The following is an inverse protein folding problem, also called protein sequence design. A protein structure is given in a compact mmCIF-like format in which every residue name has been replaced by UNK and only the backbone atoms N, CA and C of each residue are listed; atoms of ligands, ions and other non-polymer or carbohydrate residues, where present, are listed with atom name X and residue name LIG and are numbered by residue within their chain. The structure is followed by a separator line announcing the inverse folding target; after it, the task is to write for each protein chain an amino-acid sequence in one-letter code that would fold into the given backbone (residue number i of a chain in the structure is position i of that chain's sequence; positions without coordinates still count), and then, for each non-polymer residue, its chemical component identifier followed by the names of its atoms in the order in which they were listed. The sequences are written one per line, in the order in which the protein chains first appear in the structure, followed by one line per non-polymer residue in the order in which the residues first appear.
data_IF_240255546594
#
_entry.id   IF_240255546594
#
_cell.length_a   1.000
_cell.length_b   1.000
_cell.length_c   1.000
_cell.angle_alpha   90.00
_cell.angle_beta   90.00
_cell.angle_gamma   90.00
#
_symmetry.space_group_name_H-M   'P 1'
#
loop_
_entity.id
_entity.type
_entity.pdbx_description
1 polymer ?
#
# COMPACT_ATOMS: atom_id res chain seq x y z
N UNK A 1 11.41 16.03 20.94
CA UNK A 1 11.80 15.44 20.45
C UNK A 1 12.86 16.27 19.29
N UNK A 2 14.14 15.44 19.09
CA UNK A 2 14.95 16.05 17.97
C UNK A 2 13.62 16.14 16.72
N UNK A 3 13.90 17.33 16.23
CA UNK A 3 12.98 17.21 14.55
C UNK A 3 14.16 15.89 13.57
N UNK A 4 13.01 15.38 13.65
CA UNK A 4 13.86 14.13 12.53
C UNK A 4 13.43 15.00 10.93
N UNK A 5 15.02 15.10 10.30
CA UNK A 5 14.95 15.58 9.48
C UNK A 5 16.27 15.26 8.62
N UNK A 6 15.99 15.49 7.15
CA UNK A 6 16.90 14.19 6.30
C UNK A 6 18.53 14.64 6.72
N UNK A 7 18.99 13.78 7.46
CA UNK A 7 20.47 13.63 7.67
C UNK A 7 21.73 13.29 6.39
N UNK A 8 22.79 14.31 6.38
CA UNK A 8 23.51 14.18 5.49
C UNK A 8 24.28 12.54 5.17
N UNK A 9 24.58 11.80 5.77
CA UNK A 9 24.69 10.23 5.33
C UNK A 9 24.00 9.82 5.55
N UNK A 10 23.14 9.46 5.31
CA UNK A 10 21.92 8.33 5.64
C UNK A 10 22.52 6.75 5.31
N UNK A 11 21.96 5.73 6.51
CA UNK A 11 22.34 4.33 5.67
C UNK A 11 21.52 3.48 6.32
N UNK A 12 21.03 3.00 5.47
CA UNK A 12 19.62 2.15 5.81
C UNK A 12 20.27 0.51 6.95
N UNK A 13 21.20 0.71 6.81
CA UNK A 13 21.89 -0.88 7.07
C UNK A 13 22.49 -0.55 8.43
N UNK A 14 22.36 0.66 9.14
CA UNK A 14 23.28 1.27 9.89
C UNK A 14 23.25 0.90 10.77
N UNK A 15 23.80 0.10 12.08
CA UNK A 15 23.27 -0.56 13.44
C UNK A 15 23.49 0.56 14.13
N UNK A 16 23.25 1.20 15.03
CA UNK A 16 23.58 2.37 16.48
C UNK A 16 23.12 1.74 17.37
N UNK A 17 22.22 1.21 17.71
CA UNK A 17 22.11 0.42 19.33
C UNK A 17 22.25 -0.89 19.11
N UNK A 18 22.27 -1.74 19.82
CA UNK A 18 21.93 -2.92 20.27
C UNK A 18 20.61 -3.81 20.22
N UNK A 19 19.69 -2.52 20.84
CA UNK A 19 18.43 -2.63 21.56
C UNK A 19 18.00 -2.83 20.22
N UNK A 20 16.32 -3.13 20.44
CA UNK A 20 15.50 -3.32 18.68
C UNK A 20 16.07 -4.11 17.84
N UNK A 21 17.34 -4.92 17.47
CA UNK A 21 17.62 -5.54 16.54
C UNK A 21 16.25 -6.50 16.16
N UNK A 22 16.54 -7.12 14.82
CA UNK A 22 15.80 -7.82 13.87
C UNK A 22 16.97 -8.87 13.03
N UNK A 23 16.50 -10.29 12.90
CA UNK A 23 17.11 -10.67 11.93
C UNK A 23 16.07 -11.40 11.37
N UNK A 24 16.52 -11.10 9.80
CA UNK A 24 15.55 -11.74 8.81
C UNK A 24 16.30 -13.00 8.02
N UNK A 25 16.00 -13.94 7.86
CA UNK A 25 16.12 -15.11 7.39
C UNK A 25 15.22 -16.21 7.17
N UNK A 26 15.26 -16.46 5.92
CA UNK A 26 13.99 -16.90 5.14
C UNK A 26 14.52 -18.65 5.16
N UNK A 27 13.44 -19.46 5.43
CA UNK A 27 13.59 -20.95 5.35
C UNK A 27 13.98 -21.98 4.99
N UNK A 28 13.89 -21.38 3.10
CA UNK A 28 13.98 -22.03 1.87
C UNK A 28 12.66 -22.77 1.69
N UNK A 29 11.85 -23.34 2.66
CA UNK A 29 10.70 -23.79 1.92
C UNK A 29 9.42 -22.48 2.17
N UNK A 30 9.40 -22.30 0.44
CA UNK A 30 8.27 -21.68 0.24
C UNK A 30 7.03 -21.34 0.54
N UNK A 31 6.48 -22.77 1.34
CA UNK A 31 5.38 -22.59 1.52
C UNK A 31 5.40 -21.91 3.18
N UNK A 32 6.11 -22.34 3.68
CA UNK A 32 6.35 -21.84 5.29
C UNK A 32 6.51 -20.07 5.05
N UNK A 33 7.48 -19.64 3.74
CA UNK A 33 7.62 -18.36 3.75
C UNK A 33 6.36 -17.42 3.56
N UNK A 34 5.41 -17.79 2.76
CA UNK A 34 4.07 -17.55 2.35
C UNK A 34 3.39 -17.35 3.22
N UNK A 35 2.95 -18.67 3.92
CA UNK A 35 2.26 -18.76 5.40
C UNK A 35 2.21 -17.91 6.33
N UNK A 36 4.40 -17.53 6.71
CA UNK A 36 4.57 -16.83 7.65
C UNK A 36 4.42 -15.25 7.28
N UNK A 37 4.64 -14.79 5.56
CA UNK A 37 4.26 -13.66 4.68
C UNK A 37 2.66 -13.30 5.83
N UNK A 38 1.71 -14.36 5.18
CA UNK A 38 0.12 -13.94 5.81
C UNK A 38 -0.10 -14.08 6.75
N UNK A 39 0.72 -14.51 8.10
CA UNK A 39 0.07 -14.21 9.09
C UNK A 39 0.74 -12.66 9.67
N UNK A 40 1.47 -12.53 9.53
CA UNK A 40 2.29 -10.71 9.25
C UNK A 40 1.39 -9.94 8.97
N UNK A 41 1.29 -9.87 7.91
CA UNK A 41 0.49 -8.89 7.06
C UNK A 41 -0.88 -9.19 7.75
N UNK A 42 -1.88 -10.35 8.24
CA UNK A 42 -3.18 -10.21 8.70
C UNK A 42 -3.01 -9.87 10.09
N UNK A 43 -1.89 -10.30 11.01
CA UNK A 43 -1.83 -9.90 12.30
C UNK A 43 -1.81 -8.02 12.21
N UNK A 44 -0.53 -7.57 11.90
CA UNK A 44 -0.54 -5.95 11.62
C UNK A 44 -1.91 -5.40 11.27
N UNK A 45 -3.14 -6.29 10.03
CA UNK A 45 -4.21 -5.47 10.04
C UNK A 45 -5.58 -5.80 11.27
N UNK A 46 -5.38 -6.70 12.22
CA UNK A 46 -5.92 -6.92 13.14
C UNK A 46 -5.51 -5.61 14.43
N UNK A 47 -4.35 -5.78 14.23
CA UNK A 47 -3.68 -4.63 15.66
C UNK A 47 -4.10 -3.56 15.12
N UNK A 48 -4.08 -2.97 13.96
CA UNK A 48 -4.63 -1.90 13.64
C UNK A 48 -5.77 -1.45 13.46
N UNK A 49 -6.76 -2.40 13.34
CA UNK A 49 -8.54 -2.67 13.54
C UNK A 49 -8.47 -2.59 15.19
N UNK A 50 -8.06 -3.23 15.96
CA UNK A 50 -7.96 -2.71 17.66
C UNK A 50 -7.95 -1.98 17.82
N UNK A 51 -7.00 -0.87 17.45
CA UNK A 51 -6.73 0.83 17.65
C UNK A 51 -7.57 1.52 17.40
N UNK A 52 -8.15 1.29 16.10
CA UNK A 52 -8.96 2.12 15.43
C UNK A 52 -10.11 2.05 16.10
N UNK A 53 -10.51 0.67 16.82
CA UNK A 53 -11.83 0.69 17.68
C UNK A 53 -12.13 0.86 18.95
N UNK A 54 -10.74 0.79 19.87
CA UNK A 54 -10.53 1.45 21.01
C UNK A 54 -10.11 2.98 21.14
N UNK A 55 -9.76 3.61 19.75
CA UNK A 55 -9.89 5.11 20.24
C UNK A 55 -10.72 5.88 19.43
N UNK A 56 -11.77 5.33 18.71
CA UNK A 56 -13.23 6.37 18.38
C UNK A 56 -12.67 7.22 17.59
N UNK A 57 -11.22 7.90 16.61
CA UNK A 57 -11.14 8.79 16.73
C UNK A 57 -11.73 8.80 14.90
N UNK A 58 -12.79 9.70 14.82
CA UNK A 58 -13.42 9.28 13.56
C UNK A 58 -12.86 10.30 12.01
N UNK A 59 -11.70 11.15 12.17
CA UNK A 59 -10.43 11.12 11.28
C UNK A 59 -9.92 10.38 10.65
N UNK A 60 -9.63 9.00 11.93
CA UNK A 60 -8.77 8.40 11.40
C UNK A 60 -9.38 6.56 11.14
N UNK A 61 -10.81 6.73 11.44
CA UNK A 61 -11.63 5.64 10.55
C UNK A 61 -11.10 6.16 8.90
N UNK A 62 -12.29 6.64 8.58
CA UNK A 62 -12.03 6.56 7.07
C UNK A 62 -10.42 6.94 6.39
N UNK A 63 -9.61 7.49 7.27
CA UNK A 63 -8.49 7.42 6.88
C UNK A 63 -7.79 5.98 6.86
N UNK A 64 -7.69 5.59 7.84
CA UNK A 64 -6.70 4.14 8.30
C UNK A 64 -7.35 2.90 7.42
N UNK A 65 -8.65 2.68 6.61
CA UNK A 65 -9.27 1.90 5.97
C UNK A 65 -8.36 1.71 5.03
N UNK A 66 -8.09 2.35 3.76
CA UNK A 66 -6.97 1.86 2.87
C UNK A 66 -5.80 1.05 3.50
N UNK A 67 -5.23 1.51 4.54
CA UNK A 67 -3.65 0.51 4.38
C UNK A 67 -4.69 -0.95 4.99
N UNK A 68 -5.43 -0.60 6.05
CA UNK A 68 -6.01 -1.98 6.54
C UNK A 68 -6.26 -2.71 5.47
N UNK A 69 -7.24 -2.95 4.62
CA UNK A 69 -8.10 -3.22 3.96
C UNK A 69 -6.81 -4.18 2.72
N UNK A 70 -5.87 -3.13 2.64
CA UNK A 70 -4.40 -3.96 2.08
C UNK A 70 -4.36 -4.82 2.86
N UNK A 71 -3.91 -5.13 4.04
CA UNK A 71 -2.95 -5.22 4.86
C UNK A 71 -3.83 -6.74 4.88
N UNK A 72 -4.89 -6.54 4.84
CA UNK A 72 -6.32 -8.07 5.02
C UNK A 72 -6.48 -8.86 3.39
N UNK A 73 -6.16 -8.06 2.62
CA UNK A 73 -6.70 -8.46 1.10
C UNK A 73 -5.13 -9.28 0.98
N UNK A 74 -4.17 -8.41 1.26
CA UNK A 74 -2.59 -9.31 0.81
C UNK A 74 -2.27 -10.36 1.64
N UNK A 75 -3.01 -10.89 2.30
CA UNK A 75 -2.57 -11.60 4.03
C UNK A 75 -3.22 -12.82 2.70
N UNK A 76 -4.85 -12.94 2.53
CA UNK A 76 -5.71 -13.94 1.92
C UNK A 76 -4.64 -14.24 0.54
N UNK A 77 -4.29 -12.94 -0.49
CA UNK A 77 -3.07 -13.61 -1.68
C UNK A 77 -2.05 -14.67 -0.89
N UNK A 78 -1.49 -14.01 0.02
CA UNK A 78 -0.30 -14.90 0.70
C UNK A 78 -0.58 -16.27 1.23
N UNK A 79 -1.95 -16.85 1.80
CA UNK A 79 -2.24 -17.63 2.42
C UNK A 79 -2.88 -18.61 1.04
N UNK A 80 -3.68 -18.15 0.24
CA UNK A 80 -3.59 -18.78 -1.26
C UNK A 80 -2.70 -19.23 -2.04
N UNK A 81 -1.19 -18.21 -2.13
CA UNK A 81 -0.64 -18.55 -2.42
C UNK A 81 0.19 -19.75 -1.87
N UNK A 82 0.49 -19.72 -0.57
CA UNK A 82 1.06 -20.58 0.63
C UNK A 82 0.70 -22.05 0.06
N UNK A 83 -1.08 -22.12 0.16
CA UNK A 83 -2.16 -23.64 -0.12
C UNK A 83 -1.06 -24.10 -1.59
N UNK A 84 -1.38 -23.05 -2.76
CA UNK A 84 -0.82 -23.60 -4.03
C UNK A 84 1.16 -23.91 -3.64
N UNK A 85 1.56 -23.50 -3.28
CA UNK A 85 2.64 -24.16 -3.10
C UNK A 85 3.27 -25.01 -2.57
N UNK A 86 2.28 -25.35 -1.47
CA UNK A 86 2.01 -26.80 -0.08
C UNK A 86 2.43 -28.37 -1.76
N UNK A 87 1.80 -27.80 -2.89
CA UNK A 87 1.26 -28.82 -4.05
C UNK A 87 1.82 -28.36 -5.20
N UNK A 88 2.35 -27.39 -5.26
CA UNK A 88 3.54 -26.78 -6.24
C UNK A 88 4.80 -27.28 -5.98
N UNK A 89 5.49 -27.97 -6.16
CA UNK A 89 7.11 -28.39 -5.70
C UNK A 89 7.93 -27.54 -6.46
N UNK A 90 7.94 -27.93 -8.20
CA UNK A 90 8.56 -27.81 -9.22
C UNK A 90 8.68 -25.80 -9.08
N UNK A 91 10.05 -25.70 -9.85
CA UNK A 91 10.06 -24.27 -10.08
C UNK A 91 9.59 -23.67 -10.93
N UNK A 92 9.26 -24.43 -12.52
CA UNK A 92 8.41 -23.62 -13.34
C UNK A 92 7.05 -23.50 -13.41
N UNK A 93 6.34 -24.78 -12.86
CA UNK A 93 5.38 -24.86 -12.16
C UNK A 93 4.46 -23.93 -11.01
N UNK A 94 5.75 -23.24 -9.87
CA UNK A 94 5.69 -21.95 -9.76
C UNK A 94 5.46 -20.90 -9.77
N UNK A 95 6.54 -20.45 -11.22
CA UNK A 95 6.25 -19.66 -11.83
C UNK A 95 5.07 -19.52 -12.94
N UNK A 96 4.61 -20.36 -13.00
CA UNK A 96 3.90 -20.69 -14.06
C UNK A 96 2.03 -20.08 -13.44
N UNK A 97 2.51 -20.59 -12.16
CA UNK A 97 1.37 -20.39 -11.16
C UNK A 97 0.70 -19.13 -10.46
N UNK A 98 2.15 -18.20 -10.15
CA UNK A 98 2.28 -16.89 -9.80
C UNK A 98 1.75 -15.81 -10.92
N UNK A 99 2.38 -16.25 -12.48
CA UNK A 99 1.93 -16.15 -14.09
C UNK A 99 0.27 -15.36 -14.02
N UNK A 100 0.04 -16.99 -13.85
CA UNK A 100 -1.64 -17.52 -14.61
C UNK A 100 -2.73 -16.46 -13.73
N UNK A 101 -1.96 -17.25 -11.99
CA UNK A 101 -3.24 -16.49 -11.28
C UNK A 101 -2.66 -14.59 -10.57
N UNK A 102 -1.46 -14.01 -10.47
CA UNK A 102 -1.13 -12.87 -10.35
C UNK A 102 -1.92 -12.53 -9.15
N UNK A 103 -2.42 -11.45 -9.18
CA UNK A 103 -3.25 -11.27 -7.79
C UNK A 103 -4.78 -11.34 -7.66
N UNK A 104 -5.02 -11.76 -8.39
CA UNK A 104 -6.62 -12.26 -8.74
C UNK A 104 -7.13 -13.59 -7.30
N UNK A 105 -7.49 -13.39 -6.18
CA UNK A 105 -8.02 -14.32 -5.45
C UNK A 105 -8.77 -15.12 -5.48
N UNK A 106 -9.94 -15.10 -6.66
CA UNK A 106 -10.81 -15.97 -7.31
C UNK A 106 -9.82 -17.08 -8.01
N UNK A 107 -9.04 -16.36 -9.19
CA UNK A 107 -8.50 -17.21 -9.76
C UNK A 107 -7.21 -18.16 -9.12
N UNK A 108 -6.71 -17.28 -7.83
CA UNK A 108 -6.02 -18.47 -7.03
C UNK A 108 -6.62 -19.48 -6.32
N UNK A 109 -7.68 -19.17 -5.84
CA UNK A 109 -9.01 -20.13 -5.02
C UNK A 109 -9.35 -21.22 -6.39
N UNK A 110 -9.37 -21.07 -7.72
CA UNK A 110 -9.68 -22.10 -8.37
C UNK A 110 -8.23 -22.64 -8.60
N UNK A 111 -7.66 -22.07 -8.48
CA UNK A 111 -5.98 -22.76 -9.17
C UNK A 111 -5.94 -23.74 -7.79
N UNK A 112 -6.14 -23.41 -6.78
CA UNK A 112 -6.41 -24.35 -5.44
C UNK A 112 -7.10 -25.43 -5.09
N UNK A 113 -8.47 -24.93 -5.71
CA UNK A 113 -9.60 -26.13 -5.41
C UNK A 113 -9.26 -27.94 -5.59
N UNK A 114 -8.61 -27.96 -6.88
CA UNK A 114 -8.03 -29.45 -7.18
C UNK A 114 -7.68 -30.08 -6.05
N UNK A 115 -7.03 -29.09 -5.17
CA UNK A 115 -5.90 -29.89 -4.00
C UNK A 115 -6.80 -30.20 -2.66
N UNK A 116 -7.41 -29.26 -2.39
CA UNK A 116 -8.58 -28.87 -1.10
C UNK A 116 -9.87 -29.74 -0.99
N UNK A 117 -9.89 -30.41 -2.07
CA UNK A 117 -11.37 -30.72 -2.32
C UNK A 117 -12.33 -31.34 -1.29
N UNK A 118 -11.41 -32.29 -0.79
CA UNK A 118 -11.63 -32.92 0.69
C UNK A 118 -12.18 -32.77 1.52
N UNK A 119 -11.08 -31.19 2.19
CA UNK A 119 -11.34 -30.49 3.31
C UNK A 119 -12.71 -29.97 2.72
N UNK A 120 -12.53 -29.35 1.36
CA UNK A 120 -14.13 -28.81 0.57
C UNK A 120 -15.02 -30.05 1.21
N UNK A 121 -15.56 -30.92 0.75
CA UNK A 121 -16.84 -31.96 0.94
C UNK A 121 -17.04 -31.72 2.31
N UNK A 122 -16.18 -31.65 3.01
CA UNK A 122 -16.45 -31.85 4.75
C UNK A 122 -17.03 -30.42 5.03
N UNK A 123 -16.73 -29.27 4.34
CA UNK A 123 -17.26 -27.98 4.60
C UNK A 123 -17.63 -26.83 3.79
N UNK A 124 -18.94 -27.72 2.79
CA UNK A 124 -19.34 -27.31 1.74
C UNK A 124 -19.44 -25.57 1.99
N UNK A 125 -20.35 -25.55 2.74
CA UNK A 125 -21.15 -24.02 3.22
C UNK A 125 -20.20 -23.06 3.26
N UNK A 126 -19.14 -23.47 3.99
CA UNK A 126 -17.60 -22.12 4.20
C UNK A 126 -17.25 -21.87 3.02
N UNK A 127 -16.92 -23.05 2.29
CA UNK A 127 -16.34 -22.71 1.13
C UNK A 127 -17.52 -21.83 -0.08
N UNK A 128 -18.37 -22.02 0.14
CA UNK A 128 -19.25 -21.39 -0.52
C UNK A 128 -19.50 -20.12 -0.52
N UNK A 129 -19.24 -19.48 0.83
CA UNK A 129 -19.39 -18.71 1.66
C UNK A 129 -18.12 -17.97 1.16
N UNK A 130 -16.74 -18.32 1.11
CA UNK A 130 -15.60 -17.92 0.56
C UNK A 130 -15.49 -17.45 -0.62
N UNK A 131 -16.03 -18.44 -1.80
CA UNK A 131 -15.79 -18.26 -3.16
C UNK A 131 -16.63 -17.36 -3.44
N UNK A 132 -18.12 -16.97 -2.47
CA UNK A 132 -18.81 -15.94 -2.90
C UNK A 132 -17.64 -14.57 -1.95
N UNK A 133 -17.24 -14.98 -1.29
CA UNK A 133 -16.92 -13.07 -0.57
C UNK A 133 -15.57 -13.23 -1.60
N UNK A 134 -14.63 -13.51 -2.02
CA UNK A 134 -13.47 -13.50 -2.97
C UNK A 134 -14.01 -13.09 -4.41
N UNK A 135 -15.08 -13.76 -4.77
CA UNK A 135 -15.43 -13.19 -6.54
C UNK A 135 -16.53 -11.58 -6.06
N UNK A 136 -16.69 -11.27 -4.87
CA UNK A 136 -17.21 -9.63 -4.75
C UNK A 136 -16.06 -9.00 -3.80
N UNK A 137 -15.20 -9.40 -3.78
CA UNK A 137 -13.92 -8.99 -3.47
C UNK A 137 -12.93 -8.30 -4.85
N UNK A 138 -13.08 -9.72 -5.87
CA UNK A 138 -12.83 -9.26 -7.26
C UNK A 138 -13.21 -8.57 -7.98
N UNK A 139 -14.41 -8.02 -7.73
CA UNK A 139 -14.86 -7.31 -8.49
C UNK A 139 -14.37 -6.21 -8.63
N UNK A 140 -14.49 -5.46 -7.29
CA UNK A 140 -13.68 -4.32 -6.75
C UNK A 140 -11.96 -4.40 -6.71
N UNK A 141 -11.44 -5.22 -6.46
CA UNK A 141 -10.30 -4.92 -6.29
C UNK A 141 -8.72 -6.28 -6.93
N UNK A 142 -9.33 -6.84 -8.18
CA UNK A 142 -8.93 -8.08 -8.85
C UNK A 142 -7.16 -7.75 -8.63
N UNK A 143 -6.54 -6.98 -9.17
CA UNK A 143 -5.58 -6.00 -9.64
C UNK A 143 -4.78 -5.54 -7.77
N UNK A 144 -5.36 -5.87 -7.18
CA UNK A 144 -4.51 -5.22 -5.79
C UNK A 144 -4.18 -3.95 -6.05
N UNK A 145 -5.10 -3.30 -6.54
CA UNK A 145 -4.47 -1.86 -7.03
C UNK A 145 -5.46 -0.79 -5.99
N UNK A 146 -6.58 -0.81 -5.34
CA UNK A 146 -8.06 -0.16 -5.28
C UNK A 146 -7.41 0.76 -3.79
N UNK A 147 -7.05 -0.42 -3.38
CA UNK A 147 -6.62 -0.25 -1.39
C UNK A 147 -5.24 0.37 -1.53
N UNK A 148 -4.62 0.54 -2.38
CA UNK A 148 -2.84 0.96 -2.79
C UNK A 148 -2.50 2.06 -3.29
N UNK A 149 -3.86 2.22 -4.43
CA UNK A 149 -3.60 3.63 -5.13
C UNK A 149 -5.29 4.47 -5.07
N UNK A 150 -5.09 5.87 -5.40
CA UNK A 150 -6.59 6.43 -5.13
C UNK A 150 -7.25 6.09 -6.34
N UNK A 151 -6.63 5.73 -7.96
CA UNK A 151 -6.92 5.44 -9.46
C UNK A 151 -6.20 4.87 -10.35
N UNK A 152 -6.57 4.03 -10.66
CA UNK A 152 -6.04 3.06 -12.18
C UNK A 152 -5.99 3.97 -12.93
N UNK A 153 -4.97 3.83 -13.78
CA UNK A 153 -4.85 4.42 -15.18
C UNK A 153 -5.09 3.44 -16.37
N UNK A 154 -5.36 4.34 -16.87
CA UNK A 154 -6.21 3.93 -18.39
C UNK A 154 -5.50 4.71 -19.51
N UNK A 155 -5.27 3.18 -20.73
CA UNK A 155 -4.60 4.38 -21.76
C UNK A 155 -5.29 3.62 -23.43
N UNK A 156 -6.04 4.43 -24.16
CA UNK A 156 -6.55 4.45 -25.06
C UNK A 156 -5.24 4.59 -26.16
N UNK A 157 -5.35 4.13 -27.60
CA UNK A 157 -4.06 4.51 -28.60
C UNK A 157 -5.09 5.35 -29.80
N UNK A 158 -4.80 6.44 -30.19
CA UNK A 158 -5.08 6.66 -31.04
C UNK A 158 -5.36 5.87 -32.19
N UNK A 159 -6.17 5.92 -33.37
CA UNK A 159 -6.55 4.88 -34.34
C UNK A 159 -5.24 5.30 -35.21
N UNK A 160 -5.05 6.87 -35.74
CA UNK A 160 -4.33 7.02 -36.91
C UNK A 160 -2.83 7.26 -36.92
N UNK A 161 -2.26 7.49 -35.18
CA UNK A 161 -0.65 7.42 -35.46
C UNK A 161 -0.47 6.73 -33.93
N UNK A 162 -1.21 5.96 -33.67
CA UNK A 162 -1.15 4.81 -32.12
C UNK A 162 -0.38 5.81 -30.89
N UNK A 163 -0.48 6.96 -30.80
CA UNK A 163 -0.12 7.39 -29.80
C UNK A 163 -1.36 6.75 -28.59
N UNK A 164 -0.25 7.74 -27.33
CA UNK A 164 -0.88 6.58 -26.02
C UNK A 164 -1.52 7.81 -25.96
N UNK A 165 -3.20 7.95 -25.66
CA UNK A 165 -4.21 8.94 -24.41
C UNK A 165 -4.01 8.10 -23.11
N UNK A 166 -3.85 8.41 -22.15
CA UNK A 166 -3.96 8.20 -20.92
C UNK A 166 -5.08 9.08 -20.30
N UNK A 167 -5.91 7.83 -19.07
CA UNK A 167 -7.01 8.80 -18.39
C UNK A 167 -6.69 7.67 -16.98
N UNK A 168 -7.33 8.46 -15.78
CA UNK A 168 -7.73 7.81 -14.72
C UNK A 168 -9.18 7.13 -14.53
N UNK A 169 -9.31 5.79 -13.98
CA UNK A 169 -10.19 5.50 -13.41
C UNK A 169 -9.92 5.36 -12.20
N UNK A 170 -11.36 5.80 -11.18
CA UNK A 170 -11.31 6.04 -9.26
C UNK A 170 -12.00 4.68 -9.05
N UNK A 171 -11.33 3.95 -8.44
CA UNK A 171 -12.05 2.99 -8.06
C UNK A 171 -13.10 3.04 -7.21
N UNK A 172 -13.30 4.47 -6.38
CA UNK A 172 -14.85 4.51 -5.49
C UNK A 172 -15.07 6.00 -6.50
N UNK A 173 -16.41 5.85 -6.55
CA UNK A 173 -16.68 6.86 -7.36
C UNK A 173 -17.63 7.53 -6.29
N UNK A 174 -18.56 6.68 -5.68
CA UNK A 174 -19.51 6.90 -4.68
C UNK A 174 -19.06 6.67 -3.35
N UNK A 175 -19.60 7.75 -2.75
CA UNK A 175 -19.71 8.01 -1.12
C UNK A 175 -20.13 6.49 -0.46
N UNK A 176 -19.29 5.69 -0.14
CA UNK A 176 -20.00 4.69 0.46
C UNK A 176 -19.80 4.71 2.09
N UNK A 177 -20.15 4.51 3.23
CA UNK A 177 -20.42 4.66 4.48
C UNK A 177 -19.91 2.68 4.72
N UNK A 178 -18.68 2.52 4.41
CA UNK A 178 -17.93 0.85 4.92
C UNK A 178 -18.66 0.56 6.39
N UNK A 179 -19.01 -0.20 7.33
CA UNK A 179 -18.85 -1.13 8.42
C UNK A 179 -17.88 -1.94 8.65
N UNK A 180 -16.68 -1.11 8.90
CA UNK A 180 -15.43 -1.62 9.65
C UNK A 180 -15.28 -2.90 10.02
N UNK A 181 -16.75 -3.25 11.16
CA UNK A 181 -16.19 -4.32 12.10
C UNK A 181 -17.04 -5.45 11.01
N UNK A 182 -18.17 -5.39 10.45
CA UNK A 182 -18.18 -6.48 9.43
C UNK A 182 -17.32 -6.53 8.38
N UNK A 183 -16.35 -5.72 8.26
CA UNK A 183 -15.33 -5.98 6.90
C UNK A 183 -14.46 -6.73 7.84
N UNK A 184 -14.04 -6.20 9.13
CA UNK A 184 -12.42 -6.76 9.76
C UNK A 184 -13.12 -8.48 10.17
N UNK A 185 -14.25 -8.62 10.80
CA UNK A 185 -14.34 -10.08 10.62
C UNK A 185 -14.47 -11.26 9.30
N UNK A 186 -15.18 -10.46 8.50
CA UNK A 186 -14.88 -11.25 6.93
C UNK A 186 -13.34 -11.27 6.80
N UNK A 187 -12.48 -10.53 6.93
CA UNK A 187 -11.50 -10.98 6.51
C UNK A 187 -10.51 -12.19 7.46
N UNK A 188 -10.82 -11.73 8.94
CA UNK A 188 -10.70 -12.85 9.68
C UNK A 188 -11.28 -14.04 9.41
N UNK A 189 -12.47 -14.08 9.44
CA UNK A 189 -13.51 -15.64 8.68
C UNK A 189 -12.67 -16.34 7.16
N UNK A 190 -12.34 -15.19 6.47
CA UNK A 190 -11.75 -15.83 4.89
C UNK A 190 -10.32 -16.51 5.03
N UNK A 191 -9.50 -15.60 6.22
CA UNK A 191 -8.36 -16.04 6.72
C UNK A 191 -8.06 -17.51 7.22
N UNK A 192 -9.34 -17.95 8.53
CA UNK A 192 -9.51 -18.79 9.02
C UNK A 192 -9.90 -20.07 8.11
N UNK A 193 -10.69 -20.12 7.56
CA UNK A 193 -11.66 -21.03 6.44
C UNK A 193 -9.91 -21.19 5.48
N UNK A 194 -9.25 -20.52 4.96
CA UNK A 194 -7.89 -20.40 4.48
C UNK A 194 -7.02 -21.11 4.87
N UNK A 195 -6.99 -20.92 6.36
CA UNK A 195 -6.09 -21.64 7.32
C UNK A 195 -5.62 -23.38 7.72
N UNK A 196 -7.44 -23.41 7.62
CA UNK A 196 -8.21 -24.73 8.04
C UNK A 196 -7.62 -25.33 6.80
N UNK A 197 -7.61 -25.19 5.58
CA UNK A 197 -7.46 -25.67 4.22
C UNK A 197 -5.79 -25.95 4.02
N UNK A 198 -4.78 -24.89 4.52
CA UNK A 198 -3.38 -25.08 4.52
C UNK A 198 -2.88 -26.15 5.39
N UNK A 199 -3.24 -26.18 6.66
CA UNK A 199 -3.26 -26.95 7.81
C UNK A 199 -4.11 -28.87 8.03
N UNK A 200 -5.17 -28.92 6.61
CA UNK A 200 -5.71 -29.94 7.07
C UNK A 200 -6.82 -29.72 8.31
N UNK A 201 -7.20 -28.92 8.80
CA UNK A 201 -8.11 -29.30 9.67
C UNK A 201 -9.46 -29.02 9.50
N UNK A 202 -10.31 -29.54 10.48
CA UNK A 202 -11.44 -29.02 10.82
C UNK A 202 -12.07 -27.84 11.01
N UNK A 203 -12.79 -26.88 10.11
CA UNK A 203 -13.23 -25.52 10.60
C UNK A 203 -13.82 -25.52 11.91
N UNK A 204 -13.47 -24.77 13.02
CA UNK A 204 -13.65 -24.84 14.49
C UNK A 204 -15.15 -24.16 14.27
N UNK A 205 -15.54 -22.82 14.01
CA UNK A 205 -16.16 -22.08 14.30
C UNK A 205 -17.39 -21.58 13.00
N UNK A 206 -18.24 -21.40 13.01
CA UNK A 206 -19.14 -21.17 11.81
C UNK A 206 -19.55 -19.84 11.66
N UNK A 207 -18.82 -19.11 12.33
CA UNK A 207 -18.72 -17.56 12.30
C UNK A 207 -19.66 -17.27 11.20
N UNK A 208 -18.90 -17.50 9.71
CA UNK A 208 -19.61 -17.00 8.71
C UNK A 208 -20.71 -17.22 8.53
N UNK A 209 -21.50 -17.88 8.70
CA UNK A 209 -22.88 -17.82 8.99
C UNK A 209 -23.98 -16.51 9.20
N UNK A 210 -22.95 -16.30 10.67
CA UNK A 210 -23.40 -14.58 10.73
C UNK A 210 -23.63 -13.41 9.86
N UNK A 211 -22.26 -13.90 8.46
CA UNK A 211 -21.92 -12.54 7.98
C UNK A 211 -22.65 -12.97 6.39
N UNK A 212 -22.89 -12.11 5.66
CA UNK A 212 -22.92 -12.59 4.12
C UNK A 212 -21.80 -12.23 3.27
N UNK A 213 -21.36 -12.91 2.42
CA UNK A 213 -20.36 -12.65 1.61
C UNK A 213 -20.23 -11.34 0.71
N UNK A 214 -20.20 -10.10 1.17
CA UNK A 214 -20.03 -9.38 0.86
C UNK A 214 -18.74 -8.13 1.01
N UNK A 215 -18.22 -8.25 0.38
CA UNK A 215 -16.89 -7.28 0.96
C UNK A 215 -16.69 -5.77 1.42
N UNK A 216 -17.45 -5.24 0.73
CA UNK A 216 -17.77 -3.84 1.69
C UNK A 216 -19.10 -3.54 1.56
N UNK A 217 -19.58 -3.85 2.74
CA UNK A 217 -21.10 -3.70 3.16
C UNK A 217 -20.86 -2.81 3.80
N UNK A 218 -22.46 -1.94 3.27
CA UNK A 218 -22.88 -0.50 4.11
C UNK A 218 -23.64 -0.69 5.40
N UNK A 219 -23.24 0.17 5.91
CA UNK A 219 -24.17 -0.01 7.31
C UNK A 219 -22.97 0.08 8.52
N UNK A 220 -23.71 -0.35 9.25
CA UNK A 220 -22.95 -0.75 11.33
C UNK A 220 -22.88 0.58 11.88
N UNK A 221 -22.29 0.60 13.02
CA UNK A 221 -22.43 1.99 14.12
C UNK A 221 -21.78 2.84 13.45
N UNK A 222 -21.66 3.96 14.05
CA UNK A 222 -21.39 5.23 13.55
C UNK A 222 -19.81 5.17 13.87
N UNK A 223 -19.53 4.53 14.89
CA UNK A 223 -18.46 4.41 15.03
C UNK A 223 -17.09 3.67 14.61
N UNK A 224 -17.84 2.53 14.04
CA UNK A 224 -17.57 1.40 13.50
C UNK A 224 -17.70 1.72 11.39
N UNK A 225 -18.15 3.18 11.19
CA UNK A 225 -17.79 3.42 10.11
C UNK A 225 -17.00 4.06 9.13
N UNK A 226 -16.65 3.53 8.23
CA UNK A 226 -15.41 4.25 7.49
C UNK A 226 -16.03 4.89 5.69
N UNK A 227 -15.92 6.22 5.69
CA UNK A 227 -16.27 6.65 4.44
C UNK A 227 -15.14 6.62 3.42
N UNK A 228 -15.92 6.37 2.33
CA UNK A 228 -14.40 6.46 1.09
C UNK A 228 -15.57 6.87 -0.31
N UNK A 229 -14.57 7.32 -0.87
CA UNK A 229 -15.23 7.32 -2.14
C UNK A 229 -15.75 9.42 -2.25
N UNK A 230 -15.20 9.94 -1.70
CA UNK A 230 -15.22 11.63 -1.75
C UNK A 230 -15.06 11.91 -3.26
N UNK A 231 -15.91 12.17 -4.22
CA UNK A 231 -16.23 12.80 -5.76
C UNK A 231 -15.76 14.06 -5.36
N UNK A 232 -15.77 15.03 -4.17
CA UNK A 232 -15.17 16.35 -4.38
C UNK A 232 -14.05 16.80 -3.76
N UNK A 233 -13.21 15.48 -3.02
CA UNK A 233 -12.18 15.54 -2.88
C UNK A 233 -10.92 16.10 -4.30
N UNK A 234 -10.48 17.53 -4.15
CA UNK A 234 -9.33 17.75 -5.04
C UNK A 234 -8.00 16.42 -4.65
N UNK A 235 -7.97 16.66 -2.81
CA UNK A 235 -6.67 15.72 -2.54
C UNK A 235 -7.00 14.30 -3.06
N UNK A 236 -6.33 13.63 -3.63
CA UNK A 236 -6.53 12.16 -4.18
C UNK A 236 -5.42 11.19 -3.67
N UNK A 237 -4.53 11.73 -3.51
CA UNK A 237 -3.71 11.02 -3.02
C UNK A 237 -3.28 11.38 -1.35
N UNK A 238 -3.55 12.51 -0.65
CA UNK A 238 -3.77 12.55 0.87
C UNK A 238 -4.37 11.14 1.61
N UNK A 239 -5.12 11.19 1.12
CA UNK A 239 -5.82 10.15 2.63
C UNK A 239 -4.93 8.86 2.37
N UNK A 240 -4.50 8.37 1.23
CA UNK A 240 -3.60 7.32 1.18
C UNK A 240 -2.27 7.54 1.69
N UNK A 241 -1.73 8.71 1.49
CA UNK A 241 -0.35 8.75 1.93
C UNK A 241 -0.77 8.47 3.48
N UNK A 242 -1.50 9.27 4.23
CA UNK A 242 -1.51 9.39 5.38
C UNK A 242 -2.02 7.87 5.84
N UNK A 243 -3.22 7.36 5.45
CA UNK A 243 -3.00 5.59 5.86
C UNK A 243 -2.23 5.41 6.19
N UNK A 244 -1.13 4.89 5.21
CA UNK A 244 0.07 4.55 5.04
C UNK A 244 1.25 4.64 6.05
N UNK A 245 1.47 6.00 6.26
CA UNK A 245 2.62 6.52 7.12
C UNK A 245 1.76 6.47 8.54
N UNK A 246 0.75 6.81 8.85
CA UNK A 246 0.33 6.74 10.65
C UNK A 246 0.23 4.97 11.03
N UNK A 247 -0.32 3.99 9.76
CA UNK A 247 -0.13 2.99 10.39
C UNK A 247 1.14 1.97 10.52
N UNK A 248 2.20 2.55 9.43
CA UNK A 248 3.45 2.17 10.05
C UNK A 248 4.02 2.74 11.41
N UNK A 249 3.75 4.01 11.35
CA UNK A 249 3.89 4.56 12.84
C UNK A 249 3.76 3.80 14.18
N UNK A 250 2.33 3.35 13.93
CA UNK A 250 1.50 2.96 15.13
C UNK A 250 2.07 1.11 14.77
N UNK A 251 2.29 0.48 14.02
CA UNK A 251 3.40 -0.48 14.05
C UNK A 251 4.30 -0.69 14.64
N UNK A 252 5.12 0.61 14.27
CA UNK A 252 6.34 0.61 15.12
C UNK A 252 6.29 1.10 16.66
N UNK A 253 5.09 1.72 16.74
CA UNK A 253 5.05 2.04 18.29
C UNK A 253 4.58 0.53 19.33
N UNK A 254 3.87 0.34 18.49
CA UNK A 254 3.61 -1.48 19.35
C UNK A 254 5.19 -2.45 19.23
N UNK A 255 5.83 -2.58 18.30
CA UNK A 255 6.83 -3.19 18.32
C UNK A 255 7.58 -2.23 19.30
N UNK A 256 7.85 -1.07 19.87
CA UNK A 256 8.52 0.19 20.60
C UNK A 256 7.80 -0.75 22.11
N UNK A 257 7.20 -0.95 22.28
CA UNK A 257 6.75 -1.18 23.65
C UNK A 257 6.41 -2.46 23.73
N UNK A 258 6.82 -3.30 22.97
CA UNK A 258 6.89 -4.91 23.00
C UNK A 258 7.84 -5.34 21.87
N UNK A 259 8.94 -5.38 22.03
CA UNK A 259 10.11 -6.25 21.59
C UNK A 259 9.66 -7.42 20.40
N UNK A 260 8.78 -7.98 21.14
CA UNK A 260 8.51 -9.83 20.84
C UNK A 260 7.85 -9.52 19.77
N UNK A 261 7.47 -8.57 19.54
CA UNK A 261 6.47 -8.34 17.87
C UNK A 261 7.35 -7.88 16.77
N UNK A 262 8.42 -7.79 16.66
CA UNK A 262 9.31 -7.11 15.90
C UNK A 262 9.42 -8.55 14.66
N UNK A 263 9.52 -9.59 15.01
CA UNK A 263 9.35 -10.39 13.71
C UNK A 263 7.85 -10.56 13.34
N UNK A 264 7.09 -10.33 13.88
CA UNK A 264 5.73 -10.21 12.89
C UNK A 264 5.05 -9.23 12.55
N UNK A 265 5.58 -7.64 12.56
CA UNK A 265 5.26 -6.55 12.44
C UNK A 265 6.28 -6.12 11.29
N UNK A 266 7.48 -6.12 11.43
CA UNK A 266 8.71 -5.26 10.68
C UNK A 266 8.29 -5.40 9.51
N UNK A 267 7.83 -6.67 8.83
CA UNK A 267 7.91 -6.80 7.31
C UNK A 267 6.51 -5.91 6.54
N UNK A 268 5.31 -5.73 6.75
CA UNK A 268 4.10 -5.26 7.21
C UNK A 268 4.33 -3.35 7.19
N UNK A 269 5.16 -2.95 8.36
CA UNK A 269 5.91 -1.72 8.45
C UNK A 269 6.85 -1.31 7.72
N UNK A 270 7.56 -2.04 6.89
CA UNK A 270 8.43 -1.88 5.85
C UNK A 270 7.58 -1.65 4.65
N UNK A 271 7.18 -2.41 4.52
CA UNK A 271 6.00 -2.05 2.87
C UNK A 271 5.06 -0.81 3.19
N UNK A 272 4.61 -0.61 4.14
CA UNK A 272 3.52 0.70 4.76
C UNK A 272 4.34 1.53 4.78
N UNK A 273 5.89 2.00 4.96
CA UNK A 273 6.37 3.04 4.97
C UNK A 273 6.71 3.34 3.58
N UNK A 274 7.23 2.63 2.64
CA UNK A 274 7.95 2.15 1.64
C UNK A 274 6.47 2.72 0.66
N UNK A 275 4.94 2.26 0.68
CA UNK A 275 4.11 2.51 -0.05
C UNK A 275 3.70 3.97 0.24
N UNK A 276 3.71 4.67 1.56
CA UNK A 276 3.39 5.91 1.79
C UNK A 276 4.47 6.78 1.15
N UNK A 277 5.98 6.37 1.05
CA UNK A 277 6.95 7.23 0.11
C UNK A 277 6.47 7.03 -0.95
N UNK A 278 6.27 5.83 -2.12
CA UNK A 278 5.68 6.22 -3.77
C UNK A 278 4.54 6.82 -3.82
N UNK A 279 3.56 7.20 -2.90
CA UNK A 279 2.34 7.84 -2.91
C UNK A 279 2.38 9.20 -2.72
N UNK A 280 3.20 9.64 -1.61
CA UNK A 280 3.79 10.85 -1.76
C UNK A 280 4.78 11.64 -2.74
N UNK A 281 5.26 10.57 -3.53
CA UNK A 281 5.93 11.41 -4.47
C UNK A 281 5.12 11.40 -5.70
N UNK A 282 3.97 10.75 -5.90
CA UNK A 282 2.80 10.11 -7.01
C UNK A 282 2.04 11.36 -6.69
N UNK A 283 2.06 11.67 -5.38
CA UNK A 283 1.13 13.17 -5.22
C UNK A 283 1.37 14.65 -5.75
N UNK A 284 3.01 14.76 -5.14
CA UNK A 284 3.59 15.91 -5.59
C UNK A 284 3.85 15.87 -7.41
N UNK A 285 3.89 14.60 -7.93
CA UNK A 285 3.48 14.40 -9.17
C UNK A 285 2.22 15.07 -9.68
N UNK A 286 1.52 14.39 -9.60
CA UNK A 286 0.00 14.59 -9.92
C UNK A 286 -0.51 16.10 -9.35
N UNK A 287 -0.68 16.13 -8.24
CA UNK A 287 -1.23 17.70 -7.55
C UNK A 287 -0.54 18.95 -7.79
N UNK A 288 1.21 18.65 -8.17
CA UNK A 288 1.40 19.81 -7.53
C UNK A 288 2.83 20.51 -8.50
N UNK A 289 3.55 19.19 -9.16
CA UNK A 289 4.15 19.29 -10.61
C UNK A 289 3.60 20.12 -11.75
N UNK A 290 4.06 21.25 -12.39
CA UNK A 290 3.76 21.68 -13.73
C UNK A 290 3.32 21.06 -14.99
N UNK A 291 3.53 19.94 -15.30
CA UNK A 291 3.01 18.73 -15.91
C UNK A 291 1.30 18.78 -16.61
N UNK A 292 1.11 19.10 -17.57
CA UNK A 292 -0.22 18.46 -18.15
C UNK A 292 -0.54 16.93 -17.88
N UNK A 293 -2.00 17.22 -17.54
CA UNK A 293 -2.32 15.72 -16.73
C UNK A 293 -1.78 14.79 -17.68
N UNK A 294 -2.00 14.97 -19.51
CA UNK A 294 -1.27 13.16 -19.58
C UNK A 294 0.16 13.35 -19.97
N UNK A 295 1.16 13.86 -19.68
CA UNK A 295 2.64 13.96 -19.39
C UNK A 295 2.58 13.41 -17.88
N UNK A 296 1.73 13.70 -17.06
CA UNK A 296 1.83 13.34 -15.75
C UNK A 296 1.51 11.74 -15.57
N UNK A 297 0.40 11.59 -15.86
CA UNK A 297 -0.53 10.25 -16.12
C UNK A 297 0.83 9.14 -16.94
N UNK A 298 0.97 9.47 -18.11
CA UNK A 298 2.56 9.25 -18.83
C UNK A 298 3.67 8.82 -17.74
N UNK A 299 4.18 9.72 -17.33
CA UNK A 299 5.29 9.20 -16.18
C UNK A 299 5.32 8.57 -14.95
N UNK A 300 3.84 8.53 -14.38
CA UNK A 300 3.12 7.80 -12.98
C UNK A 300 3.01 6.17 -13.69
N UNK A 301 2.50 6.05 -15.17
CA UNK A 301 2.54 4.66 -15.73
C UNK A 301 3.83 4.23 -16.21
N UNK A 302 4.65 5.18 -16.70
CA UNK A 302 6.15 4.94 -17.43
C UNK A 302 7.03 4.30 -16.19
N UNK A 303 6.79 5.05 -14.67
CA UNK A 303 7.51 4.96 -13.49
C UNK A 303 6.99 3.68 -12.75
N UNK A 304 6.08 3.61 -12.69
CA UNK A 304 4.89 2.47 -11.98
C UNK A 304 5.23 2.19 -10.62
N UNK A 305 6.53 1.55 -9.88
CA UNK A 305 6.73 1.14 -8.79
C UNK A 305 8.47 2.27 -8.31
N UNK A 306 9.04 2.60 -9.40
CA UNK A 306 10.30 3.17 -9.43
C UNK A 306 10.56 4.40 -8.33
N UNK A 307 11.33 4.23 -7.55
CA UNK A 307 11.06 5.42 -6.46
C UNK A 307 12.31 6.17 -7.10
N UNK A 308 13.45 5.99 -7.86
CA UNK A 308 14.44 6.69 -8.12
C UNK A 308 13.62 7.83 -9.77
N UNK A 309 12.77 6.83 -10.35
CA UNK A 309 12.05 6.69 -11.31
C UNK A 309 11.27 8.03 -11.12
N UNK A 310 10.24 8.32 -10.10
CA UNK A 310 9.04 9.40 -9.69
C UNK A 310 10.36 10.66 -8.92
N UNK A 311 11.37 10.12 -8.21
CA UNK A 311 12.29 11.25 -7.64
C UNK A 311 12.62 12.31 -8.93
N UNK A 312 13.12 11.17 -10.29
CA UNK A 312 13.68 12.06 -11.10
C UNK A 312 12.80 13.28 -11.96
N UNK A 313 11.43 12.65 -11.78
CA UNK A 313 10.35 13.45 -12.39
C UNK A 313 9.55 14.65 -11.85
N UNK A 314 9.51 14.68 -10.32
CA UNK A 314 9.73 15.95 -9.67
C UNK A 314 10.69 16.77 -9.23
N UNK A 315 12.26 16.18 -8.83
CA UNK A 315 12.67 16.84 -8.13
C UNK A 315 13.16 18.00 -9.41
N UNK A 316 13.09 18.58 -10.41
CA UNK A 316 13.30 19.88 -11.21
C UNK A 316 11.77 20.90 -10.53
N UNK A 317 10.80 20.27 -10.57
CA UNK A 317 9.46 21.27 -9.89
C UNK A 317 10.08 21.64 -8.40
N UNK A 318 10.34 20.53 -7.70
CA UNK A 318 10.65 21.16 -6.33
C UNK A 318 11.67 22.29 -6.14
N UNK A 319 12.97 21.80 -7.16
CA UNK A 319 14.04 23.41 -7.32
C UNK A 319 13.32 24.01 -7.89
N UNK A 320 12.34 24.48 -8.11
CA UNK A 320 12.20 25.57 -9.04
C UNK A 320 11.17 26.46 -7.68
N UNK A 321 10.42 25.40 -6.86
CA UNK A 321 9.64 25.80 -5.98
C UNK A 321 10.30 26.26 -4.73
N UNK A 322 11.05 25.57 -4.53
CA UNK A 322 11.86 26.01 -3.12
C UNK A 322 12.86 26.88 -2.90
N UNK A 323 13.18 27.66 -4.14
CA UNK A 323 14.06 28.52 -4.35
C UNK A 323 15.34 28.57 -3.17
N UNK A 324 15.82 27.51 -3.14
CA UNK A 324 16.62 27.39 -2.07
C UNK A 324 18.14 27.87 -2.15
N UNK A 325 18.76 28.43 -1.19
CA UNK A 325 20.06 28.92 -1.03
C UNK A 325 21.20 27.90 -2.18
N UNK A 326 21.87 28.54 -2.56
CA UNK A 326 23.09 27.79 -3.28
C UNK A 326 23.83 26.72 -2.43
N UNK A 327 24.07 26.87 -1.34
CA UNK A 327 24.70 26.25 -0.18
C UNK A 327 23.69 24.82 0.29
N UNK A 328 22.31 24.88 0.25
CA UNK A 328 21.49 24.20 0.55
C UNK A 328 21.51 22.81 0.28
N UNK A 329 22.17 21.78 0.77
CA UNK A 329 22.39 20.16 1.01
C UNK A 329 21.30 19.38 0.82
N UNK A 330 19.86 19.80 1.63
CA UNK A 330 18.44 18.81 1.42
C UNK A 330 18.46 17.85 0.24
N UNK A 331 18.43 18.42 -0.94
CA UNK A 331 18.20 17.53 -1.77
C UNK A 331 19.22 16.86 -2.00
N UNK A 332 20.23 16.54 -2.12
CA UNK A 332 21.49 16.28 -2.55
C UNK A 332 21.31 14.62 -1.25
N UNK A 333 21.01 15.24 -0.18
CA UNK A 333 20.97 13.83 1.22
C UNK A 333 19.74 13.25 0.75
N UNK A 334 18.18 13.86 0.34
CA UNK A 334 17.35 12.94 0.20
C UNK A 334 17.81 12.24 -1.45
N UNK A 335 18.56 12.57 -2.11
CA UNK A 335 18.96 11.77 -3.06
C UNK A 335 19.89 10.53 -2.27
N UNK A 336 20.37 10.31 -1.59
CA UNK A 336 20.77 9.67 -1.13
C UNK A 336 20.08 8.28 -0.11
N UNK A 337 18.46 9.07 0.31
CA UNK A 337 17.52 7.88 0.54
C UNK A 337 16.91 7.67 -0.83
N UNK A 338 16.65 7.93 -1.36
CA UNK A 338 15.92 7.69 -2.69
C UNK A 338 16.78 6.35 -3.20
N UNK A 339 18.59 6.67 -3.53
CA UNK A 339 19.22 5.60 -4.26
C UNK A 339 18.85 4.38 -3.35
N UNK A 340 19.24 4.49 -2.34
CA UNK A 340 18.89 3.78 -1.33
C UNK A 340 18.13 2.62 -1.15
N UNK A 341 17.05 3.23 -1.11
CA UNK A 341 15.33 2.90 -1.03
C UNK A 341 14.96 1.89 -2.24
N UNK A 342 15.45 2.94 -3.53
CA UNK A 342 15.24 2.16 -4.86
C UNK A 342 16.09 1.17 -4.81
N UNK A 343 17.04 0.75 -4.19
CA UNK A 343 17.84 -0.19 -4.75
C UNK A 343 17.45 -1.38 -3.47
N UNK A 344 17.09 -0.96 -2.84
CA UNK A 344 16.33 -1.76 -1.59
C UNK A 344 15.10 -2.52 -1.91
N UNK A 345 14.09 -2.11 -2.42
CA UNK A 345 12.85 -2.38 -2.91
C UNK A 345 12.24 -1.36 -4.25
N UNK A 346 12.74 -1.19 -4.89
CA UNK A 346 12.49 -0.51 -6.33
C UNK A 346 11.35 -1.67 -7.25
N UNK A 347 11.07 -2.06 -7.28
CA UNK A 347 9.83 -2.77 -7.38
C UNK A 347 8.74 -2.93 -7.07
N UNK A 348 8.53 -2.15 -5.67
CA UNK A 348 7.55 -2.99 -4.48
C UNK A 348 7.48 -4.26 -4.37
N UNK A 349 8.24 -5.37 -4.37
CA UNK A 349 8.24 -6.44 -4.08
C UNK A 349 8.55 -7.15 -3.13
N UNK A 350 9.90 -6.67 -2.70
CA UNK A 350 10.36 -6.86 -1.37
C UNK A 350 10.20 -7.24 -0.33
N UNK A 351 9.18 -5.86 0.35
CA UNK A 351 8.35 -6.33 1.71
C UNK A 351 7.06 -7.04 1.53
N UNK A 352 6.58 -7.26 0.40
CA UNK A 352 5.31 -7.83 0.30
C UNK A 352 5.80 -9.14 0.36
N UNK A 353 6.10 -9.69 -0.50
CA UNK A 353 6.27 -11.16 -1.13
C UNK A 353 7.81 -12.09 -0.23
N UNK A 354 7.95 -13.02 -0.20
CA UNK A 354 9.07 -13.30 0.67
C UNK A 354 9.74 -14.19 -0.84
N UNK A 355 9.51 -13.86 -1.57
CA UNK A 355 10.48 -14.00 -2.84
C UNK A 355 10.73 -13.45 -3.87
N UNK A 356 11.19 -13.11 -5.30
CA UNK A 356 10.68 -12.18 -6.47
C UNK A 356 9.94 -12.94 -7.83
N UNK A 357 9.62 -12.43 -8.57
CA UNK A 357 8.60 -13.33 -9.46
C UNK A 357 9.44 -14.01 -10.60
N UNK A 358 10.94 -14.34 -9.88
CA UNK A 358 11.88 -15.64 -10.36
C UNK A 358 11.78 -16.91 -8.92
N UNK A 359 10.77 -17.01 -7.96
CA UNK A 359 11.01 -17.34 -6.89
C UNK A 359 12.52 -17.02 -6.31
N UNK A 360 13.19 -16.20 -6.31
CA UNK A 360 14.22 -15.88 -5.48
C UNK A 360 14.16 -15.83 -4.12
N UNK A 361 14.39 -16.07 -3.25
CA UNK A 361 13.93 -15.46 -1.55
C UNK A 361 14.76 -13.89 -1.45
N UNK A 362 13.98 -13.03 -1.44
CA UNK A 362 14.96 -11.76 -1.04
C UNK A 362 15.56 -12.06 -0.05
N UNK A 363 15.46 -12.50 1.32
CA UNK A 363 16.23 -12.89 2.33
C UNK A 363 16.61 -14.08 2.43
N UNK A 364 17.37 -14.50 1.49
CA UNK A 364 18.26 -16.01 1.78
C UNK A 364 19.89 -16.11 2.31
N UNK A 365 19.88 -15.24 2.51
CA UNK A 365 21.00 -14.74 3.65
C UNK A 365 20.48 -14.07 4.79
N UNK A 366 20.86 -14.34 6.31
CA UNK A 366 20.83 -13.75 7.13
C UNK A 366 21.10 -12.37 7.28
N UNK A 367 20.08 -11.74 7.22
CA UNK A 367 20.09 -9.96 7.79
C UNK A 367 20.18 -9.66 9.16
N UNK A 368 20.91 -9.12 9.72
CA UNK A 368 21.19 -8.02 11.05
C UNK A 368 20.44 -6.91 10.45
N UNK A 369 19.25 -6.33 10.95
CA UNK A 369 18.77 -5.07 11.11
C UNK A 369 18.59 -4.14 12.27
N UNK A 370 18.62 -2.92 12.17
CA UNK A 370 18.46 -1.73 12.78
C UNK A 370 17.12 -1.23 12.86
N UNK A 371 16.21 -1.63 13.79
CA UNK A 371 14.52 -1.29 13.58
C UNK A 371 14.30 0.21 13.64
N UNK A 372 15.17 0.50 14.76
CA UNK A 372 15.01 1.73 14.95
C UNK A 372 15.73 2.92 13.81
N UNK A 373 16.87 2.65 13.30
CA UNK A 373 17.18 3.11 12.18
C UNK A 373 16.79 3.26 11.29
N UNK A 374 16.08 1.95 10.88
CA UNK A 374 14.92 1.75 9.36
C UNK A 374 13.97 2.96 9.49
N UNK A 375 13.44 2.78 10.71
CA UNK A 375 11.81 3.54 11.15
C UNK A 375 12.54 5.08 10.90
N UNK A 376 13.63 5.34 11.46
CA UNK A 376 14.09 7.04 11.39
C UNK A 376 14.16 7.19 9.80
N UNK A 377 14.98 6.25 9.11
CA UNK A 377 15.73 6.45 7.68
C UNK A 377 13.63 6.73 7.01
N UNK A 378 12.83 6.17 7.09
CA UNK A 378 11.78 6.06 6.75
C UNK A 378 10.93 7.42 6.78
N UNK A 379 10.77 7.47 8.21
CA UNK A 379 9.85 8.80 8.98
C UNK A 379 10.77 10.17 8.32
N UNK A 380 12.21 9.85 8.20
CA UNK A 380 12.55 11.33 7.70
C UNK A 380 12.76 11.72 6.17
N UNK A 381 12.50 10.80 5.82
CA UNK A 381 12.13 11.12 3.59
C UNK A 381 10.91 11.25 4.07
N UNK A 382 9.78 10.21 4.70
CA UNK A 382 8.15 11.11 4.64
C UNK A 382 8.32 12.58 5.35
N UNK A 383 8.51 12.67 5.94
CA UNK A 383 8.63 13.79 6.70
C UNK A 383 9.29 15.38 5.32
N UNK A 384 10.22 14.82 4.56
CA UNK A 384 10.49 16.30 3.83
C UNK A 384 9.68 15.92 2.52
N UNK A 385 9.27 14.68 2.33
CA UNK A 385 8.22 15.04 0.81
C UNK A 385 6.57 15.63 1.35
N UNK A 386 6.37 15.39 2.42
CA UNK A 386 4.93 15.97 3.10
C UNK A 386 5.29 17.16 3.11
N UNK A 387 6.87 17.94 3.55
CA UNK A 387 7.25 19.56 3.69
C UNK A 387 7.14 19.63 1.97
N UNK A 388 7.55 19.33 1.21
CA UNK A 388 7.75 19.35 -0.05
C UNK A 388 6.33 19.63 -0.63
N UNK A 389 5.00 18.39 -0.64
CA UNK A 389 4.03 19.06 -0.46
C UNK A 389 3.41 20.68 -0.75
N UNK A 390 3.63 20.48 0.61
CA UNK A 390 3.03 21.37 1.38
C UNK A 390 3.50 22.72 0.96
N UNK A 391 4.81 22.90 0.69
CA UNK A 391 5.19 23.89 0.37
C UNK A 391 5.06 24.60 -1.43
N UNK A 392 5.01 23.34 -1.75
CA UNK A 392 4.47 23.55 -4.05
C UNK A 392 3.18 23.58 -3.94
N UNK A 393 2.31 23.33 -2.88
CA UNK A 393 0.59 23.66 -2.87
C UNK A 393 0.60 25.08 -2.28
N UNK A 394 1.31 25.48 -1.60
CA UNK A 394 1.41 26.92 -1.17
C UNK A 394 1.78 27.67 -2.38
N UNK A 395 2.42 27.24 -2.43
CA UNK A 395 3.05 28.23 -4.27
C UNK A 395 2.14 28.52 -4.86
N UNK A 396 1.63 27.50 -5.34
CA UNK A 396 0.46 26.75 -6.51
C UNK A 396 -0.61 27.92 -6.40
N UNK A 397 -0.63 27.75 -4.50
CA UNK A 397 -1.93 28.86 -4.85
C UNK A 397 -1.60 30.68 -4.76
N UNK A 398 -0.52 30.95 -4.46
CA UNK A 398 -0.40 32.34 -4.24
C UNK A 398 -0.23 32.53 -5.89
N UNK A 399 0.29 31.55 -6.91
CA UNK A 399 0.55 32.09 -8.42
C UNK A 399 -0.89 31.59 -8.85
N UNK A 400 -1.84 31.54 -8.52
CA UNK A 400 -2.97 30.66 -8.93
C UNK A 400 -4.11 32.33 -8.80
N UNK A 401 -3.59 32.74 -7.30
CA UNK A 401 -4.68 34.25 -7.07
C UNK A 401 -3.96 35.43 -7.58
N UNK A 402 -2.15 34.98 -7.79
CA UNK A 402 -1.71 36.51 -8.49
C UNK A 402 -2.46 36.69 -10.12
N UNK A 403 -2.51 35.38 -10.46
CA UNK A 403 -2.82 34.90 -12.20
C UNK A 403 -4.37 35.57 -12.33
N UNK A 404 -5.32 34.91 -11.29
CA UNK A 404 -7.06 35.43 -11.10
C UNK A 404 -6.79 37.01 -11.10
N UNK A 405 -5.99 37.83 -10.12
CA UNK A 405 -6.00 39.37 -10.19
C UNK A 405 -5.63 40.17 -11.24
N UNK A 406 -4.26 39.72 -12.26
CA UNK A 406 -3.84 40.52 -13.35
C UNK A 406 -4.95 40.22 -14.08
N UNK A 407 -5.54 38.79 -14.20
CA UNK A 407 -6.85 38.54 -15.12
C UNK A 407 -7.97 39.44 -14.68
N UNK A 408 -8.28 39.61 -13.66
CA UNK A 408 -9.46 40.94 -13.39
C UNK A 408 -9.33 42.02 -13.83
N UNK A 409 -7.83 42.48 -13.29
CA UNK A 409 -7.54 43.80 -13.91
C UNK A 409 -7.55 44.39 -15.25
N UNK A 410 -7.29 42.97 -15.93
CA UNK A 410 -6.87 43.50 -17.46
C UNK A 410 -8.66 43.30 -17.87
N UNK A 411 -9.21 42.37 -17.63
CA UNK A 411 -10.60 42.28 -17.78
C UNK A 411 -11.62 43.95 -17.94
N UNK A 412 -11.15 44.46 -16.52
CA UNK A 412 -11.50 45.74 -16.18
C UNK A 412 -11.23 46.81 -17.16
N UNK A 413 -9.53 46.83 -17.77
CA UNK A 413 -8.87 47.85 -18.31
C UNK A 413 -9.82 47.19 -19.68
N UNK A 414 -10.37 46.26 -19.87
CA UNK A 414 -11.05 46.00 -21.57
C UNK A 414 -12.55 46.57 -21.89
N UNK A 415 -13.08 46.71 -20.30
CA UNK A 415 -14.52 47.49 -20.41
C UNK A 415 -14.54 48.69 -20.27
N UNK A 416 -13.60 49.77 -20.10
CA UNK A 416 -13.06 50.87 -19.87
C UNK A 416 -13.17 51.66 -20.99
N UNK A 417 -12.90 50.57 -22.08
CA UNK A 417 -12.71 50.96 -23.85
C UNK A 417 -13.90 50.43 -24.56
#
# INVERSE_FOLDING_TARGET
MAVKWVRENPDFFKINKRDGLIVLKGNSDIKEEFAKYAVMFKESAHLITEYIFEKADISKLDTYFFSLAYLYRHSLELLLKAIGFKYTLDLENRKDFIKDTFHNLSLLLEAVYPHIKDNVVKNREAFQWLEAFLKDMNDIDKESDSFRYPFGITIKREPFDNKKHYGIRSFFEKQTHIDLFAFANKMEIAFEILESYLLEIDIKDELFKEYKPVFLEEGGDYYYQSVIGYSYSKDKFYPYVKAYTESAEYLYDCMSKDRKLNGLLFIPMCYLYRNAIELAMKEILFEECSYSFQETVGLMNNKKHSILGLWNSIKSDIIKHAQAPEDDTTLTNVEKYINQLHNIDGQADKFRYPTDKHMNLHFNKSKKLDVENIVSFFGELAIFLSGVCMMMSAHNEWLAEMEAEYRSEMEDYYREY
#
